data_IF_954969738697
#
_entry.id   IF_954969738697
#
_cell.length_a   1.000
_cell.length_b   1.000
_cell.length_c   1.000
_cell.angle_alpha   90.00
_cell.angle_beta   90.00
_cell.angle_gamma   90.00
#
_symmetry.space_group_name_H-M   'P 1'
#
loop_
_entity.id
_entity.type
_entity.pdbx_description
1 polymer ?
#
# COMPACT_ATOMS: atom_id res chain seq x y z
N UNK A 1 24.48 7.69 -3.54
CA UNK A 1 24.31 6.66 -4.13
C UNK A 1 22.45 6.59 -4.48
N UNK A 2 22.16 6.00 -5.89
CA UNK A 2 21.35 6.29 -6.16
C UNK A 2 20.63 4.98 -6.80
N UNK A 3 18.73 5.00 -6.66
CA UNK A 3 18.42 4.02 -7.44
C UNK A 3 16.94 4.78 -7.50
N UNK A 4 15.81 3.57 -8.32
CA UNK A 4 14.30 4.35 -8.44
C UNK A 4 14.16 2.73 -8.75
N UNK A 5 13.15 2.69 -8.09
CA UNK A 5 11.89 1.67 -7.95
C UNK A 5 10.28 2.05 -8.46
N UNK A 6 9.90 1.14 -8.82
CA UNK A 6 8.07 1.37 -8.99
C UNK A 6 7.47 0.65 -8.08
N UNK A 7 6.12 1.01 -7.69
CA UNK A 7 4.88 0.00 -6.85
C UNK A 7 4.11 -0.06 -8.08
N UNK A 8 2.91 -0.69 -7.99
CA UNK A 8 1.24 -0.90 -8.83
C UNK A 8 1.07 0.02 -7.51
N UNK A 9 0.12 0.56 -8.40
CA UNK A 9 -1.64 1.29 -7.77
C UNK A 9 -2.42 -0.55 -6.77
N UNK A 10 -3.68 -0.13 -6.14
CA UNK A 10 -4.57 -1.17 -5.96
C UNK A 10 -5.83 -0.56 -6.68
N UNK A 11 -6.99 -0.83 -7.02
CA UNK A 11 -8.30 -0.59 -7.18
C UNK A 11 -9.25 -0.60 -5.89
N UNK A 12 -9.01 0.39 -4.83
CA UNK A 12 -9.75 -0.09 -3.84
C UNK A 12 -8.91 -1.27 -3.37
N UNK A 13 -10.24 -2.52 -2.90
CA UNK A 13 -10.01 -4.04 -2.36
C UNK A 13 -11.30 -4.78 -3.06
N UNK A 14 -10.73 -5.73 -3.44
CA UNK A 14 -11.82 -6.81 -3.54
C UNK A 14 -12.70 -7.16 -2.64
N UNK A 15 -12.43 -7.61 -1.52
CA UNK A 15 -13.02 -7.35 -0.31
C UNK A 15 -12.23 -6.71 0.75
N UNK A 16 -12.96 -5.81 1.66
CA UNK A 16 -12.19 -4.98 2.96
C UNK A 16 -13.41 -5.28 3.96
N UNK A 17 -12.84 -5.73 4.72
CA UNK A 17 -13.60 -5.46 5.97
C UNK A 17 -13.23 -6.39 7.74
N UNK A 18 -13.97 -6.58 8.33
CA UNK A 18 -13.80 -7.45 9.89
C UNK A 18 -14.50 -8.54 9.75
N UNK A 19 -13.44 -9.45 10.61
CA UNK A 19 -13.92 -10.84 10.76
C UNK A 19 -13.47 -11.71 11.87
N UNK A 20 -14.01 -11.82 13.11
CA UNK A 20 -13.52 -12.26 14.73
C UNK A 20 -12.50 -10.90 15.08
N UNK A 21 -12.92 -9.76 15.13
CA UNK A 21 -11.93 -8.53 15.24
C UNK A 21 -10.16 -8.23 14.67
N UNK A 22 -10.25 -9.05 13.71
CA UNK A 22 -9.26 -8.70 12.71
C UNK A 22 -9.93 -8.05 11.65
N UNK A 23 -9.45 -6.81 11.31
CA UNK A 23 -9.41 -6.39 10.43
C UNK A 23 -8.50 -6.70 8.88
N UNK A 24 -9.02 -6.61 7.35
CA UNK A 24 -8.53 -7.51 6.52
C UNK A 24 -8.97 -6.72 5.31
N UNK A 25 -7.92 -6.87 4.49
CA UNK A 25 -8.41 -6.82 2.94
C UNK A 25 -7.81 -7.61 2.04
N UNK A 26 -8.34 -7.90 0.84
CA UNK A 26 -7.99 -8.28 -0.08
C UNK A 26 -7.61 -7.56 -1.42
N UNK A 27 -6.49 -7.91 -1.77
CA UNK A 27 -5.62 -6.68 -2.78
C UNK A 27 -6.45 -6.44 -4.20
N UNK A 28 -6.75 -5.57 -4.81
CA UNK A 28 -6.54 -5.40 -6.46
C UNK A 28 -5.49 -4.95 -7.42
N UNK A 29 -4.12 -5.11 -7.58
CA UNK A 29 -2.89 -4.45 -8.08
C UNK A 29 -3.71 -4.40 -9.18
N UNK A 30 -3.44 -2.92 -9.78
CA UNK A 30 -4.26 -2.78 -11.29
C UNK A 30 -2.21 -1.87 -11.89
N UNK A 31 -2.09 -2.16 -13.55
CA UNK A 31 -1.13 -2.01 -13.92
C UNK A 31 -0.94 0.13 -13.46
N UNK A 32 -1.35 0.95 -12.68
CA UNK A 32 -1.06 2.09 -12.56
C UNK A 32 0.18 1.88 -11.85
N UNK A 33 0.93 2.95 -12.03
CA UNK A 33 2.30 3.01 -10.79
C UNK A 33 2.91 4.33 -10.45
N UNK A 34 3.62 4.47 -9.39
CA UNK A 34 4.00 5.60 -9.11
C UNK A 34 5.78 5.03 -9.07
N UNK A 35 7.19 5.52 -9.35
CA UNK A 35 7.94 5.74 -9.74
C UNK A 35 8.87 6.38 -8.43
N UNK A 36 9.35 6.39 -7.83
CA UNK A 36 10.16 6.98 -6.51
C UNK A 36 11.41 6.52 -6.90
N UNK A 37 12.45 7.80 -6.91
CA UNK A 37 14.06 7.69 -7.15
C UNK A 37 14.63 8.21 -5.61
N UNK A 38 15.52 8.03 -5.62
CA UNK A 38 16.16 8.18 -4.25
C UNK A 38 17.77 8.38 -4.42
N UNK A 39 18.59 9.35 -4.23
CA UNK A 39 19.64 9.71 -4.22
C UNK A 39 20.33 9.94 -2.70
N UNK A 40 20.87 8.71 -2.13
CA UNK A 40 21.80 9.20 -0.68
C UNK A 40 23.03 9.12 -0.78
N UNK A 41 23.54 10.07 0.45
CA UNK A 41 25.06 10.48 0.36
C UNK A 41 25.50 11.46 1.82
N UNK A 42 26.29 11.86 2.93
CA UNK A 42 26.45 12.49 3.75
C UNK A 42 26.26 14.13 3.19
N UNK A 43 26.11 14.77 1.73
CA UNK A 43 26.41 16.24 1.77
C UNK A 43 25.14 15.80 0.20
N UNK A 44 23.94 15.51 0.07
CA UNK A 44 23.10 15.30 -0.21
C UNK A 44 22.15 16.63 -0.02
N UNK A 45 21.36 17.23 -0.68
CA UNK A 45 20.46 18.33 -0.49
C UNK A 45 19.54 17.59 -0.02
N UNK A 46 18.35 18.29 0.86
CA UNK A 46 17.07 17.69 1.43
C UNK A 46 16.13 18.32 0.48
N UNK A 47 14.78 16.92 0.59
CA UNK A 47 13.47 17.97 -0.24
C UNK A 47 13.19 19.12 0.35
N UNK A 48 12.90 20.37 -0.54
CA UNK A 48 12.23 21.62 -0.49
C UNK A 48 10.73 21.44 0.54
N UNK A 49 10.32 21.83 1.53
CA UNK A 49 9.56 21.92 2.33
C UNK A 49 7.92 21.55 1.91
N UNK A 50 8.01 22.30 0.90
CA UNK A 50 6.93 21.98 0.01
C UNK A 50 6.74 20.32 -0.81
N UNK A 51 8.15 20.19 -1.13
CA UNK A 51 7.76 18.61 -1.26
C UNK A 51 7.89 17.91 0.01
N UNK A 52 8.07 18.25 0.88
CA UNK A 52 7.89 17.34 2.09
C UNK A 52 6.42 17.35 2.64
N UNK A 53 6.32 18.47 2.61
CA UNK A 53 4.05 18.05 2.38
C UNK A 53 3.11 16.91 1.58
N UNK A 54 3.80 17.12 0.38
CA UNK A 54 3.12 16.14 -0.11
C UNK A 54 3.98 14.65 -0.41
N UNK A 55 4.59 14.75 -0.14
CA UNK A 55 5.42 13.60 -0.31
C UNK A 55 5.88 13.31 1.38
N UNK A 56 5.59 13.63 2.66
CA UNK A 56 5.70 13.26 3.53
C UNK A 56 5.92 12.08 3.90
N UNK A 57 5.29 11.06 3.60
CA UNK A 57 5.26 9.57 3.87
C UNK A 57 6.17 9.00 3.55
N UNK A 58 6.37 9.15 2.04
CA UNK A 58 7.13 8.15 1.08
C UNK A 58 8.88 8.82 1.50
N UNK A 59 9.12 10.13 2.60
CA UNK A 59 10.01 10.82 2.86
C UNK A 59 10.58 10.04 4.16
N UNK A 60 9.05 9.58 5.03
CA UNK A 60 9.27 9.10 6.24
C UNK A 60 9.71 7.05 6.21
N UNK A 61 9.24 7.07 5.01
CA UNK A 61 9.64 5.40 4.35
C UNK A 61 11.24 5.21 4.08
N UNK A 62 11.77 5.75 3.48
CA UNK A 62 12.75 6.55 3.20
C UNK A 62 13.86 6.26 4.20
N UNK A 63 13.44 6.88 5.71
CA UNK A 63 13.84 7.33 6.88
C UNK A 63 14.10 6.10 7.39
N UNK A 64 12.64 5.08 7.98
CA UNK A 64 12.99 4.14 8.79
C UNK A 64 13.38 2.92 7.81
N UNK A 65 13.65 2.92 6.65
CA UNK A 65 14.32 2.13 5.92
C UNK A 65 16.14 2.46 5.95
N UNK A 66 16.52 3.46 5.98
CA UNK A 66 17.62 3.63 6.45
C UNK A 66 18.03 2.97 8.11
N UNK A 67 17.21 3.36 8.82
CA UNK A 67 16.97 3.51 10.11
C UNK A 67 17.05 1.37 10.26
N UNK A 68 16.49 0.70 9.43
CA UNK A 68 16.12 -0.55 9.88
C UNK A 68 18.02 -1.23 9.27
N UNK A 69 18.24 -0.09 8.17
CA UNK A 69 19.95 -0.75 7.67
C UNK A 69 20.98 -0.48 8.61
N UNK A 70 20.16 0.68 9.68
CA UNK A 70 21.65 0.92 10.24
C UNK A 70 22.44 2.57 9.55
N UNK A 71 21.46 3.35 8.71
CA UNK A 71 22.36 3.76 7.81
C UNK A 71 21.96 5.52 8.15
N UNK A 72 21.41 5.92 9.62
CA UNK A 72 20.70 7.26 9.96
C UNK A 72 21.66 7.94 9.10
N UNK A 73 23.02 8.00 9.57
CA UNK A 73 24.23 9.13 8.82
C UNK A 73 23.91 9.59 7.05
N UNK A 74 23.26 9.06 6.43
CA UNK A 74 23.16 9.48 5.38
C UNK A 74 21.64 10.11 5.49
N UNK A 75 21.94 11.33 4.13
CA UNK A 75 20.60 12.26 3.83
C UNK A 75 20.11 11.75 2.89
N UNK A 76 19.23 11.98 2.46
CA UNK A 76 18.08 11.73 1.27
C UNK A 76 17.73 12.98 0.46
N UNK A 77 18.02 12.45 -0.84
CA UNK A 77 16.97 13.48 -1.59
C UNK A 77 15.85 12.07 -2.22
N UNK A 78 14.45 12.73 -2.73
CA UNK A 78 13.74 11.78 -3.27
C UNK A 78 12.96 12.74 -4.57
N UNK A 79 12.62 11.99 -5.50
CA UNK A 79 12.00 12.86 -6.45
C UNK A 79 10.45 11.18 -6.50
N UNK A 80 8.86 11.65 -6.57
CA UNK A 80 8.22 10.94 -6.93
C UNK A 80 7.57 11.31 -7.62
N UNK A 81 7.47 10.52 -8.97
CA UNK A 81 6.31 10.41 -10.28
C UNK A 81 5.75 9.42 -10.32
N UNK A 82 4.34 10.12 -10.26
CA UNK A 82 2.90 8.91 -9.88
C UNK A 82 2.10 9.12 -11.30
N UNK A 83 1.23 8.49 -11.64
CA UNK A 83 0.30 8.69 -12.54
C UNK A 83 -0.98 7.69 -12.01
N UNK A 84 -1.00 7.92 -10.24
CA UNK A 84 -2.01 7.12 -9.94
C UNK A 84 -2.86 8.24 -8.87
N UNK A 85 -3.63 8.60 -9.59
CA UNK A 85 -4.66 9.52 -8.67
C UNK A 85 -4.86 9.83 -7.38
N UNK A 86 -4.89 10.80 -6.75
CA UNK A 86 -4.65 10.73 -4.92
C UNK A 86 -6.58 10.82 -4.71
N UNK A 87 -6.56 10.26 -3.69
CA UNK A 87 -7.39 10.45 -2.72
C UNK A 87 -9.12 9.90 -3.21
N UNK A 88 -8.29 9.32 -3.89
CA UNK A 88 -9.83 8.40 -4.84
C UNK A 88 -10.11 6.71 -4.80
N UNK A 89 -8.70 5.84 -3.66
CA UNK A 89 -9.13 4.91 -3.25
C UNK A 89 -8.35 3.88 -3.78
N UNK A 90 -6.77 4.70 -4.50
CA UNK A 90 -6.07 3.71 -5.35
C UNK A 90 -4.64 3.34 -4.78
N UNK A 91 -4.90 3.24 -2.91
CA UNK A 91 -3.63 3.08 -2.35
C UNK A 91 -2.47 3.77 -3.15
N UNK A 92 -2.66 5.30 -3.63
CA UNK A 92 -1.05 6.00 -3.64
C UNK A 92 -0.23 6.06 -2.88
N UNK A 93 -0.31 6.40 -1.50
CA UNK A 93 0.10 6.26 -0.36
C UNK A 93 1.25 5.19 -0.33
N UNK A 94 0.42 3.97 -0.11
CA UNK A 94 1.31 2.65 0.14
C UNK A 94 2.13 2.36 -0.95
N UNK A 95 1.85 2.80 -2.09
CA UNK A 95 2.52 2.74 -3.07
C UNK A 95 3.72 3.58 -3.44
N UNK A 96 3.80 4.81 -2.69
CA UNK A 96 5.00 5.76 -2.75
C UNK A 96 5.73 5.63 -1.94
N UNK A 97 4.99 4.58 -0.42
CA UNK A 97 6.06 4.31 0.69
C UNK A 97 6.45 2.90 0.34
N UNK A 98 5.83 1.97 -0.91
CA UNK A 98 6.32 0.80 -1.15
C UNK A 98 7.92 1.37 -2.43
N UNK A 99 7.28 1.85 -3.13
CA UNK A 99 8.86 2.13 -4.09
C UNK A 99 9.30 2.89 -3.19
N UNK A 100 9.87 4.00 -2.17
CA UNK A 100 10.72 4.13 -1.52
C UNK A 100 11.80 3.39 -0.62
N UNK A 101 10.66 2.17 -0.22
CA UNK A 101 11.44 1.40 0.63
C UNK A 101 12.68 0.78 -0.22
N UNK A 102 11.91 0.40 -1.32
CA UNK A 102 12.66 -0.55 -2.71
C UNK A 102 13.91 0.19 -2.84
N UNK A 103 13.54 1.77 -3.29
CA UNK A 103 14.50 2.42 -4.02
C UNK A 103 15.42 2.25 -2.89
N UNK A 104 15.47 2.58 -1.48
CA UNK A 104 16.46 3.01 -0.94
C UNK A 104 17.28 2.04 -0.36
N UNK A 105 16.67 0.49 -0.28
CA UNK A 105 17.32 -0.61 -0.32
C UNK A 105 18.35 -0.48 -1.35
N UNK A 106 17.89 -0.75 -2.67
CA UNK A 106 18.43 -0.72 -4.03
C UNK A 106 19.64 0.45 -4.29
N UNK A 107 19.44 1.67 -3.44
CA UNK A 107 20.71 2.99 -3.60
C UNK A 107 21.67 2.59 -2.51
N UNK A 108 21.04 1.42 -1.64
CA UNK A 108 22.28 1.04 -0.23
C UNK A 108 22.83 -0.50 -1.15
N UNK A 109 22.58 -0.87 -2.31
CA UNK A 109 22.44 -1.84 -2.66
C UNK A 109 22.37 -3.43 -1.60
N UNK A 110 21.44 -3.24 -0.58
CA UNK A 110 20.98 -3.95 -0.09
C UNK A 110 19.46 -4.55 -0.42
N UNK A 111 19.17 -6.14 -0.14
CA UNK A 111 17.67 -6.33 -0.80
C UNK A 111 16.81 -6.18 1.16
N UNK A 112 15.70 -5.92 0.84
CA UNK A 112 14.33 -6.06 2.13
C UNK A 112 13.69 -6.86 1.35
N UNK A 113 12.91 -7.36 2.67
CA UNK A 113 12.09 -8.05 1.84
C UNK A 113 10.53 -7.83 2.21
N UNK A 114 9.35 -8.35 1.36
CA UNK A 114 7.97 -7.49 1.79
C UNK A 114 7.73 -7.60 2.80
N UNK A 115 8.03 -8.43 3.84
CA UNK A 115 7.64 -8.30 5.12
C UNK A 115 8.30 -7.00 5.83
N UNK A 116 9.01 -7.14 5.91
CA UNK A 116 10.04 -5.90 6.15
C UNK A 116 9.50 -4.21 5.86
N UNK A 117 9.25 -4.31 4.27
CA UNK A 117 8.37 -2.85 3.51
C UNK A 117 7.05 -2.78 4.31
N UNK A 118 6.23 -4.12 4.32
CA UNK A 118 4.36 -4.02 5.17
C UNK A 118 5.10 -3.31 6.56
N UNK A 119 5.96 -4.16 7.48
CA UNK A 119 6.26 -3.40 8.73
C UNK A 119 6.24 -1.65 8.64
N UNK A 120 7.31 -1.42 7.73
CA UNK A 120 7.20 0.01 7.97
C UNK A 120 6.55 0.80 7.34
N UNK A 121 5.43 0.40 6.15
CA UNK A 121 4.15 0.80 5.88
C UNK A 121 2.98 0.86 7.03
N UNK A 122 2.92 -0.12 7.68
CA UNK A 122 1.89 -0.29 8.36
C UNK A 122 2.73 1.00 9.79
N UNK A 123 3.92 0.97 10.06
CA UNK A 123 4.57 2.19 11.26
C UNK A 123 3.95 3.22 10.68
N UNK A 124 3.93 3.88 9.75
CA UNK A 124 3.10 5.01 9.27
C UNK A 124 1.74 5.04 9.25
N UNK A 125 1.46 4.17 8.17
CA UNK A 125 -0.20 4.31 8.46
C UNK A 125 -1.17 2.75 8.06
N UNK A 126 -2.22 2.78 8.38
CA UNK A 126 -2.61 2.00 7.75
C UNK A 126 -2.73 1.85 5.97
N UNK A 127 -2.46 0.58 5.96
CA UNK A 127 -1.53 0.21 4.41
C UNK A 127 -2.36 -0.78 3.88
N UNK A 128 -2.37 -0.78 2.05
CA UNK A 128 -2.57 -2.41 1.77
C UNK A 128 -1.25 -3.22 1.31
N UNK A 129 -1.69 -4.18 0.75
CA UNK A 129 -1.03 -5.53 0.73
C UNK A 129 0.17 -5.57 -0.56
N UNK A 130 -0.37 -4.19 -1.43
CA UNK A 130 0.68 -4.07 -2.52
C UNK A 130 2.35 -4.54 -2.86
N UNK A 131 2.63 -4.35 -1.91
CA UNK A 131 4.05 -4.80 -1.80
C UNK A 131 4.55 -6.00 -1.91
N UNK A 132 3.50 -6.79 -1.63
CA UNK A 132 3.59 -8.64 -2.13
C UNK A 132 2.86 -8.76 -3.33
N UNK A 133 3.93 -9.62 -4.11
CA UNK A 133 3.07 -10.06 -5.43
C UNK A 133 1.77 -10.48 -5.86
N UNK A 134 1.19 -10.12 -6.78
CA UNK A 134 -0.17 -10.68 -6.52
C UNK A 134 -1.13 -10.27 -5.69
N UNK A 135 -2.31 -11.26 -5.75
CA UNK A 135 -3.47 -10.88 -4.57
C UNK A 135 -2.72 -10.99 -2.86
N UNK A 136 -2.65 -10.55 -2.21
CA UNK A 136 -2.84 -10.84 -0.68
C UNK A 136 -4.25 -10.72 0.12
N UNK A 137 -3.99 -11.78 0.89
CA UNK A 137 -5.32 -11.15 2.08
C UNK A 137 -4.70 -10.78 3.24
N UNK A 138 -4.19 -9.23 3.16
CA UNK A 138 -3.92 -8.35 4.05
C UNK A 138 -4.14 -7.76 5.32
N UNK A 139 -4.09 -7.95 6.53
CA UNK A 139 -4.21 -6.85 8.14
C UNK A 139 -3.80 -5.71 7.18
N UNK A 140 -4.63 -4.77 6.92
CA UNK A 140 -4.01 -3.27 6.84
C UNK A 140 -3.98 -2.59 8.13
N UNK A 141 -4.13 -2.79 9.21
CA UNK A 141 -3.81 -2.16 10.24
C UNK A 141 -2.64 -3.12 11.41
N UNK A 142 -2.94 -4.13 11.33
CA UNK A 142 -1.35 -4.59 12.18
C UNK A 142 -0.99 -5.33 11.80
N UNK A 143 -0.71 -5.86 10.48
CA UNK A 143 0.13 -7.05 9.45
C UNK A 143 0.51 -7.89 9.85
N UNK A 144 -0.63 -8.51 10.99
CA UNK A 144 -0.65 -9.87 11.15
C UNK A 144 -1.27 -11.22 10.30
N UNK A 145 -1.91 -10.82 9.61
CA UNK A 145 -2.52 -11.59 8.73
C UNK A 145 -1.63 -11.24 6.98
N UNK A 146 -1.01 -12.14 6.25
CA UNK A 146 -0.32 -12.04 5.34
C UNK A 146 -0.41 -13.18 4.51
N UNK A 147 -1.45 -13.29 3.74
CA UNK A 147 -1.72 -14.89 3.12
C UNK A 147 -2.28 -13.90 1.64
N UNK A 148 -0.92 -14.92 0.53
CA UNK A 148 -0.71 -14.48 -0.62
C UNK A 148 -2.19 -15.75 -1.03
N UNK A 149 -2.58 -15.13 -2.39
CA UNK A 149 -4.08 -15.32 -3.11
C UNK A 149 -3.50 -16.09 -4.69
N UNK A 150 -2.45 -15.77 -4.97
CA UNK A 150 -1.93 -16.15 -6.18
C UNK A 150 -2.13 -14.90 -6.93
N UNK A 151 -2.49 -14.63 -8.13
CA UNK A 151 -2.56 -13.45 -9.27
C UNK A 151 -3.85 -13.55 -9.81
N UNK A 152 -4.60 -12.59 -10.37
CA UNK A 152 -5.78 -12.78 -11.00
C UNK A 152 -5.24 -12.52 -12.47
N UNK A 153 -6.20 -13.43 -13.07
CA UNK A 153 -6.12 -13.51 -14.50
C UNK A 153 -6.37 -11.30 -15.05
N UNK A 154 -5.62 -11.34 -16.24
CA UNK A 154 -5.93 -10.16 -16.85
C UNK A 154 -7.73 -9.58 -16.67
N UNK A 155 -7.52 -8.22 -16.03
CA UNK A 155 -9.18 -8.20 -16.29
C UNK A 155 -8.90 -6.38 -16.43
N UNK A 156 -10.24 -5.97 -17.02
CA UNK A 156 -10.29 -4.53 -17.69
C UNK A 156 -11.07 -4.18 -15.89
N UNK A 157 -10.46 -2.76 -15.81
CA UNK A 157 -11.31 -2.14 -14.34
C UNK A 157 -11.45 -0.75 -15.04
N UNK A 158 -13.19 -0.55 -14.84
CA UNK A 158 -13.71 0.98 -15.00
C UNK A 158 -13.60 1.59 -13.61
N UNK A 159 -12.88 2.54 -13.45
CA UNK A 159 -12.79 3.71 -12.42
C UNK A 159 -13.38 4.64 -12.95
N UNK A 160 -14.60 5.19 -11.71
CA UNK A 160 -15.49 6.47 -12.44
C UNK A 160 -14.64 7.42 -10.74
N UNK A 161 -14.37 8.22 -11.52
CA UNK A 161 -13.90 9.32 -10.25
C UNK A 161 -14.80 10.48 -10.59
N UNK A 162 -15.80 10.38 -9.33
CA UNK A 162 -17.02 11.31 -8.80
C UNK A 162 -16.02 13.08 -8.28
N UNK A 163 -14.84 12.74 -8.58
CA UNK A 163 -13.90 14.05 -7.74
C UNK A 163 -14.40 14.48 -6.09
N UNK A 164 -15.11 13.78 -5.89
CA UNK A 164 -15.43 13.79 -4.11
C UNK A 164 -14.03 13.04 -3.55
N UNK A 165 -13.33 13.38 -2.71
CA UNK A 165 -12.29 13.18 -1.85
C UNK A 165 -12.85 12.88 -0.54
N UNK A 166 -12.88 12.00 0.16
CA UNK A 166 -13.06 11.16 1.68
C UNK A 166 -11.84 11.90 2.66
N UNK A 167 -11.67 11.99 3.08
CA UNK A 167 -10.92 12.20 4.71
C UNK A 167 -10.95 11.01 5.07
N UNK A 168 -9.87 10.67 4.99
CA UNK A 168 -9.42 8.67 5.35
C UNK A 168 -9.08 8.77 7.09
N UNK A 169 -8.48 9.75 7.61
CA UNK A 169 -8.49 10.18 8.66
C UNK A 169 -9.76 10.31 9.90
N UNK A 170 -10.24 11.64 8.99
CA UNK A 170 -12.18 11.76 9.63
C UNK A 170 -12.30 10.14 9.26
N UNK A 171 -12.99 9.38 8.39
CA UNK A 171 -13.61 8.16 8.53
C UNK A 171 -13.43 7.15 9.51
N UNK A 172 -12.17 7.09 9.59
CA UNK A 172 -11.62 6.44 10.18
C UNK A 172 -11.86 6.77 12.08
N UNK A 173 -12.58 7.84 12.67
CA UNK A 173 -12.38 8.47 13.69
C UNK A 173 -13.99 8.16 13.70
N UNK A 174 -14.59 7.89 12.96
CA UNK A 174 -16.19 7.78 13.27
C UNK A 174 -16.19 6.45 14.73
N UNK A 175 -16.75 7.30 15.99
CA UNK A 175 -16.90 6.06 16.80
C UNK A 175 -17.74 4.96 16.50
N UNK A 176 -18.96 4.68 16.23
CA UNK A 176 -19.50 3.75 15.96
C UNK A 176 -19.64 2.44 14.57
N UNK A 177 -18.01 2.85 14.02
CA UNK A 177 -17.35 2.62 12.69
C UNK A 177 -16.80 1.14 13.04
N UNK A 178 -16.66 0.73 13.99
CA UNK A 178 -16.28 -0.77 15.08
C UNK A 178 -17.28 -1.65 14.64
N UNK A 179 -18.58 -0.80 15.44
CA UNK A 179 -19.83 -1.75 15.53
C UNK A 179 -20.60 -1.83 13.92
N UNK A 180 -20.48 -0.69 13.31
CA UNK A 180 -20.94 -1.22 11.73
C UNK A 180 -20.29 -2.32 11.26
N UNK A 181 -18.65 -2.19 11.48
CA UNK A 181 -18.25 -3.22 10.81
C UNK A 181 -18.70 -4.73 10.83
N UNK A 182 -18.83 -4.70 12.36
CA UNK A 182 -19.06 -6.03 13.25
C UNK A 182 -20.61 -6.53 12.46
N UNK A 183 -21.39 -5.32 12.44
CA UNK A 183 -22.73 -6.25 11.78
C UNK A 183 -22.74 -6.83 10.35
N UNK A 184 -21.60 -5.94 9.92
CA UNK A 184 -21.32 -6.63 8.09
C UNK A 184 -20.32 -8.19 7.88
N UNK A 185 -20.06 -8.38 9.63
CA UNK A 185 -18.97 -9.62 9.35
C UNK A 185 -19.69 -10.75 8.46
N UNK A 186 -20.82 -11.11 8.89
CA UNK A 186 -21.64 -12.81 7.96
C UNK A 186 -21.47 -12.09 6.51
N UNK A 187 -21.55 -10.58 5.54
CA UNK A 187 -21.45 -10.32 4.29
C UNK A 187 -20.25 -10.38 3.85
N UNK A 188 -19.26 -9.63 5.31
CA UNK A 188 -17.75 -9.99 4.51
C UNK A 188 -17.18 -11.11 4.40
N UNK A 189 -17.73 -12.09 5.79
CA UNK A 189 -17.44 -13.95 5.23
C UNK A 189 -17.96 -14.42 3.70
N UNK A 190 -18.96 -13.80 3.20
CA UNK A 190 -19.68 -14.67 2.47
C UNK A 190 -18.81 -13.86 0.87
N UNK A 191 -18.19 -12.58 0.88
CA UNK A 191 -17.71 -11.77 0.06
C UNK A 191 -16.11 -12.59 0.07
N UNK A 192 -15.66 -12.77 1.02
CA UNK A 192 -14.29 -13.30 1.44
C UNK A 192 -14.40 -14.67 0.51
N UNK A 193 -15.59 -15.64 0.79
CA UNK A 193 -15.47 -16.88 0.52
C UNK A 193 -15.62 -16.90 -1.02
N UNK A 194 -16.64 -16.10 -1.44
CA UNK A 194 -16.88 -15.89 -3.12
C UNK A 194 -15.32 -15.41 -3.92
N UNK A 195 -14.68 -14.76 -3.16
CA UNK A 195 -13.43 -14.14 -3.56
C UNK A 195 -12.57 -15.14 -3.93
N UNK A 196 -11.74 -16.11 -2.94
CA UNK A 196 -11.52 -17.20 -2.11
C UNK A 196 -11.68 -18.66 -3.35
N UNK A 197 -12.58 -18.27 -3.62
CA UNK A 197 -13.56 -20.14 -5.09
C UNK A 197 -13.61 -19.62 -6.03
N UNK A 198 -13.30 -17.63 -6.60
CA UNK A 198 -12.79 -17.28 -7.78
C UNK A 198 -12.06 -17.29 -8.14
N UNK A 199 -10.70 -17.38 -7.06
CA UNK A 199 -9.19 -17.59 -7.38
C UNK A 199 -8.77 -18.67 -7.74
N UNK A 200 -9.37 -19.33 -6.68
CA UNK A 200 -9.02 -21.28 -6.83
C UNK A 200 -9.57 -21.55 -8.52
N UNK A 201 -10.29 -21.01 -8.92
CA UNK A 201 -11.41 -21.76 -9.86
C UNK A 201 -10.57 -21.05 -11.56
N UNK A 202 -10.40 -19.68 -11.25
CA UNK A 202 -10.27 -19.15 -12.20
C UNK A 202 -11.38 -18.46 -13.24
N UNK A 203 -12.47 -18.31 -11.90
CA UNK A 203 -13.90 -18.25 -12.46
C UNK A 203 -14.12 -16.98 -12.11
N UNK A 204 -13.55 -15.05 -12.78
CA UNK A 204 -13.72 -14.43 -12.12
C UNK A 204 -14.94 -13.67 -12.39
N UNK A 205 -16.08 -14.01 -12.96
CA UNK A 205 -17.68 -14.18 -13.04
C UNK A 205 -18.14 -13.97 -12.13
N UNK A 206 -17.46 -14.74 -10.84
CA UNK A 206 -17.68 -14.83 -9.74
C UNK A 206 -17.73 -13.90 -8.44
N UNK A 207 -16.28 -12.55 -8.95
CA UNK A 207 -16.13 -11.49 -8.05
C UNK A 207 -17.18 -10.36 -8.14
N UNK A 208 -18.35 -10.46 -9.14
CA UNK A 208 -18.93 -9.06 -10.14
C UNK A 208 -19.03 -9.24 -11.17
#
# INVERSE_FOLDING_TARGET
MRATAICPASCGEIVQGMIGNCNFLVTCPIALYTKVSVHLGYNVATNTENNKFYYHKALQAVNKTLTFFEMNHLKAFITVNSNIPRGIGLASSTADITAACLATSQALGKKISNDTIADIALSIEPSDGIMYPGVVLFDHISGRLRKSLGFLPELEVYIIDIRQQVDTEQFNSIADLKEKNKQKEQVVKRALRLTLEALEQADMKRLG
#
